data_IF_590958635131
#
_entry.id   IF_590958635131
#
_cell.length_a   1.000
_cell.length_b   1.000
_cell.length_c   1.000
_cell.angle_alpha   90.00
_cell.angle_beta   90.00
_cell.angle_gamma   90.00
#
_symmetry.space_group_name_H-M   'P 1'
#
loop_
_entity.id
_entity.type
_entity.pdbx_description
1 polymer ?
2 non-polymer ?
3 non-polymer ?
4 non-polymer ?
5 non-polymer ?
6 water ?
#
# COMPACT_ATOMS: atom_id res chain seq x y z
N UNK A 1 -18.81 -27.65 14.15
CA UNK A 1 -18.55 -26.67 15.19
C UNK A 1 -19.18 -25.32 14.88
N UNK A 2 -19.44 -24.58 15.94
CA UNK A 2 -20.04 -23.25 15.86
C UNK A 2 -19.13 -22.19 16.43
N UNK A 3 -17.85 -22.50 16.59
CA UNK A 3 -16.97 -21.57 17.28
C UNK A 3 -16.84 -20.27 16.50
N UNK A 4 -16.70 -20.35 15.18
CA UNK A 4 -16.54 -19.13 14.41
C UNK A 4 -17.77 -18.25 14.51
N UNK A 5 -18.94 -18.85 14.49
CA UNK A 5 -20.18 -18.10 14.58
C UNK A 5 -20.30 -17.43 15.94
N UNK A 6 -19.97 -18.15 17.01
CA UNK A 6 -20.00 -17.58 18.35
C UNK A 6 -19.01 -16.43 18.46
N UNK A 7 -17.79 -16.66 17.98
CA UNK A 7 -16.78 -15.60 18.00
C UNK A 7 -17.21 -14.40 17.18
N UNK A 8 -17.85 -14.64 16.03
CA UNK A 8 -18.35 -13.52 15.23
C UNK A 8 -19.33 -12.66 16.01
N UNK A 9 -20.24 -13.28 16.76
CA UNK A 9 -21.18 -12.52 17.58
C UNK A 9 -20.43 -11.76 18.65
N UNK A 10 -19.43 -12.41 19.25
CA UNK A 10 -18.65 -11.74 20.28
C UNK A 10 -17.94 -10.52 19.72
N UNK A 11 -17.38 -10.62 18.51
CA UNK A 11 -16.69 -9.48 17.93
C UNK A 11 -17.67 -8.36 17.63
N UNK A 12 -18.84 -8.71 17.10
CA UNK A 12 -19.89 -7.73 16.85
C UNK A 12 -20.20 -6.95 18.11
N UNK A 13 -20.49 -7.68 19.19
CA UNK A 13 -20.90 -7.04 20.44
C UNK A 13 -19.77 -6.17 20.97
N UNK A 14 -18.53 -6.62 20.80
CA UNK A 14 -17.40 -5.81 21.23
C UNK A 14 -17.33 -4.51 20.40
N UNK A 15 -17.47 -4.62 19.08
CA UNK A 15 -17.40 -3.41 18.26
C UNK A 15 -18.51 -2.43 18.65
N UNK A 16 -19.69 -2.96 18.98
CA UNK A 16 -20.81 -2.11 19.40
C UNK A 16 -20.57 -1.44 20.74
N UNK A 17 -19.63 -1.95 21.54
CA UNK A 17 -19.30 -1.30 22.80
C UNK A 17 -18.34 -0.14 22.62
N UNK A 18 -17.78 0.04 21.43
CA UNK A 18 -16.81 1.09 21.15
C UNK A 18 -17.53 2.22 20.42
N UNK A 19 -17.67 3.41 21.03
CA UNK A 19 -18.42 4.48 20.35
C UNK A 19 -18.00 4.76 18.91
N UNK A 20 -16.71 4.68 18.58
CA UNK A 20 -16.25 4.93 17.22
C UNK A 20 -16.98 4.09 16.19
N UNK A 21 -17.31 2.85 16.52
CA UNK A 21 -17.85 1.91 15.55
C UNK A 21 -19.37 1.77 15.61
N UNK A 22 -20.05 2.46 16.54
CA UNK A 22 -21.51 2.38 16.71
C UNK A 22 -22.30 2.96 15.54
N UNK A 23 -21.77 3.97 14.88
CA UNK A 23 -22.52 4.51 13.76
C UNK A 23 -22.63 3.52 12.62
N UNK A 24 -21.82 2.44 12.62
CA UNK A 24 -21.71 1.65 11.40
C UNK A 24 -22.93 0.75 11.22
N UNK A 25 -23.46 0.66 10.01
CA UNK A 25 -24.57 -0.28 9.76
C UNK A 25 -24.22 -1.69 10.19
N UNK A 26 -25.26 -2.42 10.58
CA UNK A 26 -25.10 -3.78 11.04
C UNK A 26 -24.35 -4.62 10.01
N UNK A 27 -24.63 -4.40 8.72
CA UNK A 27 -23.96 -5.18 7.67
C UNK A 27 -22.47 -4.89 7.64
N UNK A 28 -22.08 -3.65 7.90
CA UNK A 28 -20.65 -3.32 7.94
C UNK A 28 -19.99 -3.91 9.18
N UNK A 29 -20.65 -3.81 10.34
CA UNK A 29 -20.09 -4.43 11.54
C UNK A 29 -19.88 -5.92 11.32
N UNK A 30 -20.84 -6.57 10.65
CA UNK A 30 -20.71 -8.00 10.41
C UNK A 30 -19.51 -8.32 9.52
N UNK A 31 -19.31 -7.53 8.46
CA UNK A 31 -18.18 -7.75 7.58
C UNK A 31 -16.88 -7.45 8.30
N UNK A 32 -16.84 -6.39 9.10
CA UNK A 32 -15.65 -6.10 9.89
C UNK A 32 -15.31 -7.25 10.81
N UNK A 33 -16.32 -7.79 11.51
CA UNK A 33 -16.10 -8.94 12.37
C UNK A 33 -15.62 -10.16 11.58
N UNK A 34 -16.03 -10.30 10.31
CA UNK A 34 -15.56 -11.40 9.48
C UNK A 34 -14.07 -11.30 9.19
N UNK A 35 -13.58 -10.10 8.90
CA UNK A 35 -12.24 -9.94 8.33
C UNK A 35 -11.17 -9.62 9.35
N UNK A 36 -11.53 -9.26 10.57
CA UNK A 36 -10.47 -8.95 11.50
C UNK A 36 -9.80 -10.23 11.96
N UNK A 37 -8.55 -10.09 12.40
CA UNK A 37 -7.75 -11.21 12.85
C UNK A 37 -7.38 -10.95 14.30
N UNK A 38 -7.66 -11.91 15.16
CA UNK A 38 -7.32 -11.75 16.57
C UNK A 38 -5.85 -12.11 16.75
N UNK A 39 -5.09 -11.21 17.35
CA UNK A 39 -3.64 -11.29 17.40
C UNK A 39 -3.19 -10.99 18.82
N UNK A 40 -2.25 -11.79 19.34
CA UNK A 40 -1.86 -11.72 20.74
C UNK A 40 -0.40 -11.31 20.88
N UNK A 41 -0.14 -10.46 21.87
CA UNK A 41 1.20 -9.97 22.18
C UNK A 41 1.47 -10.10 23.67
N UNK A 42 2.74 -10.15 24.03
CA UNK A 42 3.17 -10.13 25.42
C UNK A 42 4.02 -8.88 25.68
N UNK A 43 4.23 -8.59 26.95
CA UNK A 43 4.87 -7.35 27.37
C UNK A 43 6.19 -7.15 26.64
N UNK A 44 6.36 -5.94 26.10
CA UNK A 44 7.58 -5.53 25.45
C UNK A 44 7.61 -5.73 23.95
N UNK A 45 6.65 -6.46 23.40
CA UNK A 45 6.62 -6.70 21.97
C UNK A 45 6.08 -5.47 21.26
N UNK A 46 6.74 -5.10 20.17
CA UNK A 46 6.31 -3.96 19.39
C UNK A 46 5.22 -4.38 18.41
N UNK A 47 4.05 -3.81 18.61
CA UNK A 47 2.94 -4.02 17.68
C UNK A 47 3.15 -3.20 16.41
N UNK A 48 3.64 -1.98 16.57
CA UNK A 48 3.97 -1.08 15.48
C UNK A 48 5.32 -0.46 15.80
N UNK A 49 6.18 -0.32 14.78
CA UNK A 49 7.46 0.36 14.89
C UNK A 49 7.44 1.65 14.09
N UNK A 50 7.83 2.74 14.74
CA UNK A 50 7.97 4.01 14.03
C UNK A 50 8.94 3.84 12.86
N UNK A 51 8.56 4.41 11.72
CA UNK A 51 9.38 4.40 10.54
C UNK A 51 9.07 3.29 9.57
N UNK A 52 8.30 2.29 9.99
CA UNK A 52 7.95 1.16 9.15
C UNK A 52 6.80 1.54 8.22
N UNK A 53 6.69 0.79 7.12
CA UNK A 53 5.48 0.88 6.30
C UNK A 53 4.32 0.28 7.07
N UNK A 54 3.18 0.97 7.03
CA UNK A 54 2.01 0.53 7.75
C UNK A 54 0.85 0.19 6.83
N UNK A 55 0.22 -0.96 7.08
CA UNK A 55 -0.93 -1.38 6.30
C UNK A 55 -2.01 -2.03 7.15
N UNK A 56 -1.96 -1.90 8.47
CA UNK A 56 -2.90 -2.55 9.38
C UNK A 56 -3.42 -1.57 10.41
N UNK A 57 -4.69 -1.80 10.78
CA UNK A 57 -5.41 -1.07 11.82
C UNK A 57 -5.70 -2.03 12.97
N UNK A 58 -5.60 -1.51 14.21
CA UNK A 58 -5.69 -2.31 15.41
C UNK A 58 -6.76 -1.80 16.37
N UNK A 59 -7.57 -2.71 16.91
CA UNK A 59 -8.49 -2.41 18.01
C UNK A 59 -8.11 -3.30 19.19
N UNK A 60 -7.91 -2.69 20.36
CA UNK A 60 -7.49 -3.44 21.54
C UNK A 60 -8.69 -4.08 22.20
N UNK A 61 -8.67 -5.41 22.30
CA UNK A 61 -9.70 -6.13 23.02
C UNK A 61 -9.27 -6.62 24.40
N UNK A 62 -7.96 -6.61 24.70
CA UNK A 62 -7.45 -7.02 26.01
C UNK A 62 -6.12 -6.34 26.24
N UNK A 63 -5.90 -5.85 27.45
CA UNK A 63 -4.59 -5.35 27.84
C UNK A 63 -4.42 -3.88 27.59
N UNK A 64 -3.16 -3.46 27.66
CA UNK A 64 -2.78 -2.07 27.46
C UNK A 64 -1.51 -2.02 26.63
N UNK A 65 -1.33 -0.88 25.98
CA UNK A 65 -0.17 -0.62 25.15
C UNK A 65 0.37 0.76 25.48
N UNK A 66 1.66 0.93 25.22
CA UNK A 66 2.34 2.21 25.31
C UNK A 66 2.64 2.74 23.91
N UNK A 67 2.47 4.05 23.73
CA UNK A 67 2.75 4.73 22.47
C UNK A 67 3.93 5.66 22.72
N UNK A 68 5.00 5.51 21.94
CA UNK A 68 6.22 6.30 22.13
C UNK A 68 6.70 6.80 20.77
N UNK A 69 7.55 7.83 20.79
CA UNK A 69 8.18 8.38 19.59
C UNK A 69 9.65 8.61 19.86
N UNK A 70 10.48 8.49 18.82
CA UNK A 70 11.91 8.71 19.02
C UNK A 70 12.26 10.16 19.33
N UNK A 71 13.24 10.36 20.23
CA UNK A 71 13.77 11.67 20.53
C UNK A 71 15.04 11.95 19.75
N UNK A 76 16.52 7.73 23.42
CA UNK A 76 15.65 8.02 24.56
C UNK A 76 14.24 8.36 24.07
N UNK A 77 13.36 7.37 23.95
CA UNK A 77 12.04 7.63 23.37
C UNK A 77 11.22 8.55 24.25
N UNK A 78 10.30 9.26 23.61
CA UNK A 78 9.36 10.14 24.30
C UNK A 78 8.07 9.35 24.48
N UNK A 79 7.59 9.30 25.71
CA UNK A 79 6.35 8.59 26.01
C UNK A 79 5.18 9.50 25.69
N UNK A 80 4.24 8.99 24.89
CA UNK A 80 3.09 9.78 24.47
C UNK A 80 1.86 9.46 25.30
N UNK A 81 1.45 8.19 25.32
CA UNK A 81 0.26 7.82 26.09
C UNK A 81 0.16 6.32 26.19
N UNK A 82 -0.80 5.87 27.00
CA UNK A 82 -1.16 4.47 27.11
C UNK A 82 -2.61 4.29 26.68
N UNK A 83 -2.88 3.20 25.97
CA UNK A 83 -4.22 2.86 25.50
C UNK A 83 -4.61 1.52 26.08
N UNK A 84 -5.93 1.30 26.14
CA UNK A 84 -6.45 0.08 26.70
C UNK A 84 -7.63 -0.47 25.91
N UNK A 85 -8.40 -1.36 26.54
CA UNK A 85 -9.48 -2.06 25.87
C UNK A 85 -10.48 -1.09 25.27
N UNK A 86 -10.84 -1.32 24.01
CA UNK A 86 -11.72 -0.48 23.25
C UNK A 86 -11.05 0.66 22.51
N UNK A 87 -9.80 0.98 22.83
CA UNK A 87 -9.06 1.96 22.05
C UNK A 87 -8.52 1.31 20.78
N UNK A 88 -8.14 2.15 19.84
CA UNK A 88 -7.65 1.71 18.55
C UNK A 88 -6.48 2.57 18.14
N UNK A 89 -5.74 2.08 17.15
CA UNK A 89 -4.54 2.80 16.71
C UNK A 89 -4.09 2.25 15.37
N UNK A 90 -3.23 3.00 14.72
CA UNK A 90 -2.62 2.58 13.48
C UNK A 90 -3.27 3.14 12.23
N UNK A 91 -4.12 4.17 12.37
CA UNK A 91 -4.83 4.76 11.24
C UNK A 91 -3.99 5.75 10.46
N UNK A 92 -2.97 6.37 11.06
CA UNK A 92 -2.29 7.46 10.36
C UNK A 92 -1.62 6.98 9.08
N UNK A 93 -1.00 5.79 9.12
CA UNK A 93 -0.33 5.23 7.95
C UNK A 93 -1.30 4.77 6.87
N UNK A 94 -2.60 4.75 7.14
CA UNK A 94 -3.57 4.28 6.17
C UNK A 94 -4.19 5.41 5.36
N UNK A 95 -3.78 6.66 5.60
CA UNK A 95 -4.15 7.78 4.76
C UNK A 95 -2.89 8.55 4.38
N UNK A 96 -2.83 9.00 3.13
CA UNK A 96 -1.67 9.76 2.68
C UNK A 96 -0.41 8.91 2.78
N UNK A 97 0.65 9.47 3.35
CA UNK A 97 1.89 8.73 3.54
C UNK A 97 1.64 7.47 4.37
N UNK A 98 2.36 6.40 4.05
CA UNK A 98 2.14 5.12 4.70
C UNK A 98 3.18 4.78 5.75
N UNK A 99 3.79 5.77 6.37
CA UNK A 99 4.84 5.54 7.36
C UNK A 99 4.23 5.60 8.74
N UNK A 100 4.62 4.65 9.58
CA UNK A 100 4.23 4.65 10.98
C UNK A 100 4.94 5.78 11.70
N UNK A 101 4.15 6.56 12.45
CA UNK A 101 4.63 7.79 13.07
C UNK A 101 4.93 7.66 14.55
N UNK A 102 4.75 6.47 15.13
CA UNK A 102 5.03 6.22 16.53
C UNK A 102 5.15 4.72 16.69
N UNK A 103 5.77 4.31 17.79
CA UNK A 103 5.78 2.92 18.21
C UNK A 103 4.56 2.65 19.07
N UNK A 104 4.05 1.43 18.98
CA UNK A 104 3.01 0.96 19.88
C UNK A 104 3.48 -0.37 20.43
N UNK A 105 3.60 -0.46 21.75
CA UNK A 105 4.29 -1.54 22.44
C UNK A 105 3.34 -2.16 23.45
N UNK A 106 3.23 -3.49 23.44
CA UNK A 106 2.40 -4.13 24.46
C UNK A 106 3.00 -3.90 25.85
N UNK A 107 2.13 -3.56 26.81
CA UNK A 107 2.56 -3.28 28.18
C UNK A 107 2.24 -4.42 29.13
N UNK A 108 1.64 -5.51 28.62
CA UNK A 108 1.17 -6.66 29.35
C UNK A 108 0.66 -7.62 28.29
N UNK A 109 0.00 -8.71 28.68
CA UNK A 109 -0.68 -9.54 27.69
C UNK A 109 -1.74 -8.71 26.97
N UNK A 110 -1.63 -8.65 25.65
CA UNK A 110 -2.53 -7.86 24.81
C UNK A 110 -3.15 -8.73 23.74
N UNK A 111 -4.44 -8.48 23.46
CA UNK A 111 -5.10 -8.99 22.26
C UNK A 111 -5.57 -7.79 21.46
N UNK A 112 -5.25 -7.80 20.17
CA UNK A 112 -5.79 -6.82 19.24
C UNK A 112 -6.60 -7.55 18.18
N UNK A 113 -7.63 -6.85 17.69
CA UNK A 113 -8.38 -7.24 16.51
C UNK A 113 -7.82 -6.40 15.38
N UNK A 114 -7.29 -7.06 14.34
CA UNK A 114 -6.46 -6.41 13.33
C UNK A 114 -7.14 -6.53 11.97
N UNK A 115 -7.15 -5.42 11.24
CA UNK A 115 -7.71 -5.43 9.89
C UNK A 115 -6.69 -4.82 8.95
N UNK A 116 -6.68 -5.33 7.72
CA UNK A 116 -5.74 -4.83 6.73
C UNK A 116 -6.27 -3.57 6.06
N UNK A 117 -5.38 -2.97 5.25
CA UNK A 117 -5.66 -1.68 4.64
C UNK A 117 -6.91 -1.73 3.77
N UNK A 118 -7.02 -2.75 2.92
CA UNK A 118 -8.15 -2.81 2.00
C UNK A 118 -9.47 -2.92 2.75
N UNK A 119 -9.51 -3.77 3.78
CA UNK A 119 -10.71 -3.89 4.59
C UNK A 119 -11.01 -2.58 5.31
N UNK A 120 -9.96 -1.97 5.87
CA UNK A 120 -10.11 -0.68 6.52
C UNK A 120 -10.73 0.35 5.57
N UNK A 121 -10.16 0.49 4.38
CA UNK A 121 -10.64 1.51 3.46
C UNK A 121 -12.06 1.20 3.00
N UNK A 122 -12.39 -0.08 2.84
CA UNK A 122 -13.68 -0.49 2.31
C UNK A 122 -14.79 -0.32 3.35
N UNK A 123 -14.48 -0.60 4.61
CA UNK A 123 -15.48 -0.71 5.68
C UNK A 123 -15.49 0.46 6.65
N UNK A 124 -14.32 1.03 6.95
CA UNK A 124 -14.17 2.04 8.00
C UNK A 124 -13.63 3.35 7.49
N UNK A 125 -12.97 3.37 6.33
CA UNK A 125 -12.04 4.44 6.04
C UNK A 125 -12.61 5.81 6.27
N UNK A 126 -13.92 5.95 6.15
CA UNK A 126 -14.54 7.27 6.11
C UNK A 126 -15.35 7.67 7.33
N UNK A 127 -15.13 7.02 8.48
CA UNK A 127 -15.66 7.55 9.74
C UNK A 127 -14.89 8.81 10.09
N UNK A 128 -15.62 9.92 10.25
CA UNK A 128 -14.97 11.11 10.78
C UNK A 128 -14.40 10.86 12.17
N UNK A 129 -14.96 9.89 12.90
CA UNK A 129 -14.42 9.53 14.21
C UNK A 129 -13.00 8.99 14.08
N UNK A 130 -12.75 8.21 13.02
CA UNK A 130 -11.42 7.62 12.81
C UNK A 130 -10.49 8.60 12.12
N UNK A 131 -10.90 9.10 10.96
CA UNK A 131 -9.97 9.76 10.05
C UNK A 131 -9.81 11.25 10.31
N UNK A 132 -10.76 11.90 10.98
CA UNK A 132 -10.69 13.33 11.26
C UNK A 132 -10.80 13.59 12.76
N UNK A 133 -10.19 12.73 13.55
CA UNK A 133 -10.04 12.94 14.99
C UNK A 133 -8.82 13.80 15.24
N UNK A 134 -8.87 14.58 16.32
CA UNK A 134 -7.78 15.47 16.69
C UNK A 134 -7.12 14.97 17.96
N UNK A 135 -5.81 14.82 17.92
CA UNK A 135 -5.02 14.42 19.09
C UNK A 135 -3.53 14.67 18.86
N UNK B 1 -5.04 24.35 -30.68
CA UNK B 1 -3.78 23.63 -30.54
C UNK B 1 -3.99 22.14 -30.57
N UNK B 2 -2.96 21.40 -30.96
CA UNK B 2 -3.06 19.96 -31.18
C UNK B 2 -1.92 19.21 -30.49
N UNK B 3 -1.29 19.79 -29.47
CA UNK B 3 -0.15 19.11 -28.84
C UNK B 3 -0.55 17.76 -28.26
N UNK B 4 -1.71 17.69 -27.62
CA UNK B 4 -2.11 16.42 -27.04
C UNK B 4 -2.30 15.35 -28.10
N UNK B 5 -2.87 15.73 -29.24
CA UNK B 5 -3.04 14.79 -30.34
C UNK B 5 -1.69 14.34 -30.87
N UNK B 6 -0.75 15.28 -31.04
CA UNK B 6 0.59 14.93 -31.48
C UNK B 6 1.22 13.92 -30.53
N UNK B 7 1.15 14.17 -29.22
CA UNK B 7 1.73 13.25 -28.24
C UNK B 7 1.00 11.92 -28.22
N UNK B 8 -0.33 11.94 -28.37
CA UNK B 8 -1.09 10.70 -28.36
C UNK B 8 -0.65 9.82 -29.50
N UNK B 9 -0.48 10.41 -30.67
CA UNK B 9 0.03 9.66 -31.81
C UNK B 9 1.42 9.13 -31.56
N UNK B 10 2.30 9.96 -31.00
CA UNK B 10 3.64 9.53 -30.65
C UNK B 10 3.60 8.31 -29.73
N UNK B 11 2.73 8.34 -28.74
CA UNK B 11 2.65 7.23 -27.79
C UNK B 11 2.11 5.98 -28.45
N UNK B 12 1.11 6.13 -29.30
CA UNK B 12 0.58 5.01 -30.07
C UNK B 12 1.69 4.33 -30.85
N UNK B 13 2.44 5.13 -31.61
CA UNK B 13 3.53 4.60 -32.43
C UNK B 13 4.55 3.89 -31.57
N UNK B 14 4.87 4.47 -30.42
CA UNK B 14 5.84 3.82 -29.54
C UNK B 14 5.30 2.49 -29.02
N UNK B 15 4.04 2.48 -28.55
CA UNK B 15 3.47 1.24 -28.04
C UNK B 15 3.49 0.14 -29.10
N UNK B 16 3.18 0.51 -30.35
CA UNK B 16 3.19 -0.44 -31.45
C UNK B 16 4.58 -1.00 -31.74
N UNK B 17 5.66 -0.32 -31.28
CA UNK B 17 6.99 -0.82 -31.47
C UNK B 17 7.41 -1.84 -30.41
N UNK B 18 6.58 -2.05 -29.39
CA UNK B 18 6.91 -2.92 -28.29
C UNK B 18 6.14 -4.24 -28.49
N UNK B 19 6.82 -5.34 -28.76
CA UNK B 19 6.09 -6.59 -29.04
C UNK B 19 5.02 -6.96 -28.02
N UNK B 20 5.28 -6.72 -26.73
CA UNK B 20 4.31 -7.08 -25.70
C UNK B 20 2.94 -6.45 -25.95
N UNK B 21 2.91 -5.23 -26.48
CA UNK B 21 1.67 -4.47 -26.62
C UNK B 21 1.05 -4.52 -28.03
N UNK B 22 1.73 -5.15 -29.01
CA UNK B 22 1.22 -5.30 -30.39
C UNK B 22 -0.04 -6.15 -30.50
N UNK B 23 -0.23 -7.11 -29.61
CA UNK B 23 -1.43 -7.89 -29.74
C UNK B 23 -2.67 -7.09 -29.40
N UNK B 24 -2.51 -5.87 -28.84
CA UNK B 24 -3.67 -5.22 -28.27
C UNK B 24 -4.50 -4.54 -29.35
N UNK B 25 -5.83 -4.60 -29.24
CA UNK B 25 -6.68 -3.88 -30.19
C UNK B 25 -6.35 -2.40 -30.23
N UNK B 26 -6.57 -1.82 -31.40
CA UNK B 26 -6.32 -0.38 -31.58
C UNK B 26 -6.98 0.44 -30.48
N UNK B 27 -8.23 0.11 -30.13
CA UNK B 27 -8.96 0.91 -29.14
C UNK B 27 -8.27 0.86 -27.78
N UNK B 28 -7.68 -0.29 -27.44
CA UNK B 28 -6.98 -0.40 -26.16
C UNK B 28 -5.68 0.39 -26.20
N UNK B 29 -4.91 0.28 -27.29
CA UNK B 29 -3.71 1.10 -27.41
C UNK B 29 -4.03 2.57 -27.28
N UNK B 30 -5.15 3.00 -27.88
CA UNK B 30 -5.53 4.41 -27.86
C UNK B 30 -5.88 4.84 -26.45
N UNK B 31 -6.57 3.98 -25.71
CA UNK B 31 -6.91 4.28 -24.32
C UNK B 31 -5.66 4.31 -23.45
N UNK B 32 -4.74 3.37 -23.67
CA UNK B 32 -3.48 3.39 -22.94
C UNK B 32 -2.76 4.70 -23.18
N UNK B 33 -2.68 5.11 -24.43
CA UNK B 33 -2.01 6.35 -24.76
C UNK B 33 -2.72 7.56 -24.15
N UNK B 34 -4.03 7.45 -23.89
CA UNK B 34 -4.76 8.54 -23.24
C UNK B 34 -4.37 8.68 -21.78
N UNK B 35 -4.21 7.55 -21.06
CA UNK B 35 -4.13 7.59 -19.60
C UNK B 35 -2.71 7.52 -19.07
N UNK B 36 -1.74 7.21 -19.91
CA UNK B 36 -0.37 7.15 -19.43
C UNK B 36 0.17 8.56 -19.18
N UNK B 37 1.19 8.64 -18.33
CA UNK B 37 1.82 9.90 -17.99
C UNK B 37 3.29 9.75 -18.31
N UNK B 38 3.80 10.68 -19.10
CA UNK B 38 5.21 10.69 -19.43
C UNK B 38 5.98 11.32 -18.27
N UNK B 39 6.97 10.59 -17.75
CA UNK B 39 7.67 10.94 -16.54
C UNK B 39 9.17 10.81 -16.76
N UNK B 40 9.92 11.80 -16.29
CA UNK B 40 11.35 11.88 -16.53
C UNK B 40 12.14 11.70 -15.25
N UNK B 41 13.29 11.04 -15.37
CA UNK B 41 14.21 10.77 -14.28
C UNK B 41 15.63 11.05 -14.72
N UNK B 42 16.51 11.30 -13.75
CA UNK B 42 17.93 11.46 -13.98
C UNK B 42 18.71 10.40 -13.19
N UNK B 43 19.98 10.26 -13.55
CA UNK B 43 20.82 9.22 -12.99
C UNK B 43 20.76 9.17 -11.46
N UNK B 44 20.54 7.97 -10.94
CA UNK B 44 20.56 7.74 -9.51
C UNK B 44 19.21 7.82 -8.85
N UNK B 45 18.22 8.39 -9.52
CA UNK B 45 16.89 8.49 -8.96
C UNK B 45 16.18 7.16 -9.05
N UNK B 46 15.48 6.81 -7.97
CA UNK B 46 14.77 5.55 -7.91
C UNK B 46 13.39 5.72 -8.51
N UNK B 47 13.11 4.94 -9.53
CA UNK B 47 11.77 4.92 -10.12
C UNK B 47 10.84 4.05 -9.29
N UNK B 48 11.36 2.92 -8.80
CA UNK B 48 10.69 2.00 -7.89
C UNK B 48 11.67 1.66 -6.78
N UNK B 49 11.18 1.63 -5.54
CA UNK B 49 12.00 1.19 -4.42
C UNK B 49 11.42 -0.08 -3.83
N UNK B 50 12.27 -1.10 -3.65
CA UNK B 50 11.88 -2.35 -3.05
C UNK B 50 11.20 -2.12 -1.71
N UNK B 51 10.10 -2.82 -1.48
CA UNK B 51 9.35 -2.75 -0.24
C UNK B 51 8.22 -1.75 -0.23
N UNK B 52 8.18 -0.86 -1.22
CA UNK B 52 7.14 0.14 -1.25
C UNK B 52 5.86 -0.47 -1.79
N UNK B 53 4.73 0.17 -1.50
CA UNK B 53 3.52 -0.17 -2.22
C UNK B 53 3.70 0.23 -3.66
N UNK B 54 3.08 -0.55 -4.56
CA UNK B 54 3.18 -0.30 -5.97
C UNK B 54 1.81 -0.11 -6.59
N UNK B 55 1.61 1.04 -7.21
CA UNK B 55 0.36 1.30 -7.92
C UNK B 55 0.61 1.84 -9.34
N UNK B 56 1.79 1.59 -9.91
CA UNK B 56 2.13 2.06 -11.25
C UNK B 56 2.92 1.00 -12.02
N UNK B 57 2.72 1.01 -13.34
CA UNK B 57 3.44 0.18 -14.29
C UNK B 57 4.19 1.11 -15.26
N UNK B 58 5.37 0.68 -15.69
CA UNK B 58 6.28 1.54 -16.42
C UNK B 58 6.72 0.94 -17.74
N UNK B 59 6.76 1.76 -18.78
CA UNK B 59 7.38 1.40 -20.06
C UNK B 59 8.46 2.43 -20.36
N UNK B 60 9.68 1.96 -20.62
CA UNK B 60 10.81 2.86 -20.87
C UNK B 60 10.74 3.35 -22.30
N UNK B 61 10.70 4.66 -22.50
CA UNK B 61 10.79 5.22 -23.83
C UNK B 61 12.10 5.93 -24.11
N UNK B 62 12.93 6.16 -23.10
CA UNK B 62 14.24 6.75 -23.31
C UNK B 62 15.14 6.32 -22.16
N UNK B 63 16.38 5.96 -22.48
CA UNK B 63 17.37 5.74 -21.45
C UNK B 63 17.48 4.29 -21.02
N UNK B 64 18.14 4.12 -19.88
CA UNK B 64 18.36 2.79 -19.31
C UNK B 64 18.19 2.88 -17.80
N UNK B 65 17.84 1.75 -17.20
CA UNK B 65 17.62 1.64 -15.77
C UNK B 65 18.34 0.39 -15.28
N UNK B 66 18.70 0.41 -14.00
CA UNK B 66 19.29 -0.73 -13.31
C UNK B 66 18.26 -1.30 -12.37
N UNK B 67 18.11 -2.63 -12.39
CA UNK B 67 17.24 -3.37 -11.48
C UNK B 67 18.14 -4.03 -10.44
N UNK B 68 17.89 -3.74 -9.16
CA UNK B 68 18.69 -4.30 -8.08
C UNK B 68 17.77 -4.78 -6.98
N UNK B 69 18.30 -5.59 -6.07
CA UNK B 69 17.44 -5.91 -4.95
C UNK B 69 18.26 -6.33 -3.76
N UNK B 70 17.72 -6.03 -2.60
CA UNK B 70 18.26 -6.52 -1.36
C UNK B 70 17.79 -7.95 -1.17
N UNK B 71 18.73 -8.83 -0.88
CA UNK B 71 18.38 -10.21 -0.57
C UNK B 71 18.59 -10.41 0.92
N UNK B 72 19.81 -10.61 1.35
CA UNK B 72 20.04 -10.54 2.79
C UNK B 72 20.20 -9.09 3.23
N UNK B 73 19.56 -8.66 4.32
CA UNK B 73 19.90 -7.34 4.89
C UNK B 73 21.37 -7.21 5.23
N UNK B 74 22.08 -8.33 5.34
CA UNK B 74 23.48 -8.32 5.75
C UNK B 74 24.45 -8.41 4.57
N UNK B 75 23.97 -8.23 3.35
CA UNK B 75 24.82 -8.17 2.17
C UNK B 75 24.44 -6.95 1.34
N UNK B 76 25.36 -6.53 0.47
CA UNK B 76 25.10 -5.40 -0.40
C UNK B 76 23.97 -5.73 -1.38
N UNK B 77 23.37 -4.70 -1.98
CA UNK B 77 22.29 -4.96 -2.94
C UNK B 77 22.83 -5.71 -4.15
N UNK B 78 22.00 -6.61 -4.66
CA UNK B 78 22.38 -7.47 -5.79
C UNK B 78 21.92 -6.82 -7.09
N UNK B 79 22.85 -6.67 -8.03
CA UNK B 79 22.49 -6.19 -9.36
C UNK B 79 21.85 -7.33 -10.13
N UNK B 80 20.67 -7.06 -10.69
CA UNK B 80 19.94 -8.08 -11.44
C UNK B 80 20.10 -7.91 -12.94
N UNK B 81 19.76 -6.73 -13.47
CA UNK B 81 19.83 -6.51 -14.91
C UNK B 81 19.66 -5.02 -15.21
N UNK B 82 19.98 -4.67 -16.45
CA UNK B 82 19.67 -3.37 -17.01
C UNK B 82 18.55 -3.52 -18.03
N UNK B 83 17.67 -2.54 -18.08
CA UNK B 83 16.61 -2.47 -19.07
C UNK B 83 16.79 -1.20 -19.87
N UNK B 84 16.25 -1.21 -21.08
CA UNK B 84 16.29 -0.03 -21.91
C UNK B 84 15.03 0.27 -22.68
N UNK B 85 15.16 1.06 -23.74
CA UNK B 85 13.99 1.53 -24.48
C UNK B 85 13.15 0.36 -24.99
N UNK B 86 11.85 0.40 -24.68
CA UNK B 86 10.91 -0.63 -25.05
C UNK B 86 10.68 -1.68 -23.98
N UNK B 87 11.55 -1.75 -22.99
CA UNK B 87 11.32 -2.64 -21.87
C UNK B 87 10.31 -2.04 -20.92
N UNK B 88 9.76 -2.89 -20.08
CA UNK B 88 8.74 -2.48 -19.13
C UNK B 88 9.01 -3.18 -17.81
N UNK B 89 8.42 -2.66 -16.74
CA UNK B 89 8.67 -3.21 -15.41
C UNK B 89 7.61 -2.68 -14.45
N UNK B 90 7.53 -3.30 -13.27
CA UNK B 90 6.61 -2.85 -12.26
C UNK B 90 5.31 -3.62 -12.17
N UNK B 91 5.20 -4.78 -12.81
CA UNK B 91 3.95 -5.52 -12.80
C UNK B 91 3.77 -6.39 -11.56
N UNK B 92 4.85 -6.77 -10.88
CA UNK B 92 4.72 -7.75 -9.81
C UNK B 92 3.86 -7.22 -8.67
N UNK B 93 4.07 -5.96 -8.29
CA UNK B 93 3.28 -5.38 -7.21
C UNK B 93 1.82 -5.12 -7.58
N UNK B 94 1.47 -5.20 -8.85
CA UNK B 94 0.11 -4.98 -9.31
C UNK B 94 -0.70 -6.26 -9.36
N UNK B 95 -0.07 -7.41 -9.08
CA UNK B 95 -0.69 -8.72 -9.10
C UNK B 95 -0.46 -9.35 -7.72
N UNK B 96 -1.54 -9.55 -6.97
CA UNK B 96 -1.44 -10.15 -5.64
C UNK B 96 -1.02 -9.17 -4.55
N UNK B 97 0.08 -9.47 -3.87
CA UNK B 97 0.57 -8.57 -2.82
C UNK B 97 1.13 -7.29 -3.44
N UNK B 98 0.73 -6.14 -2.88
CA UNK B 98 1.18 -4.85 -3.41
C UNK B 98 2.46 -4.43 -2.67
N UNK B 99 3.52 -5.14 -3.00
CA UNK B 99 4.85 -4.84 -2.46
C UNK B 99 5.84 -4.93 -3.61
N UNK B 100 6.60 -3.87 -3.83
CA UNK B 100 7.66 -3.91 -4.81
C UNK B 100 8.76 -4.89 -4.37
N UNK B 101 9.23 -5.71 -5.32
CA UNK B 101 10.15 -6.78 -5.01
C UNK B 101 11.59 -6.45 -5.38
N UNK B 102 11.82 -5.32 -6.02
CA UNK B 102 13.13 -4.89 -6.44
C UNK B 102 13.13 -3.38 -6.61
N UNK B 103 14.32 -2.81 -6.66
CA UNK B 103 14.51 -1.42 -7.03
C UNK B 103 14.68 -1.29 -8.52
N UNK B 104 14.22 -0.18 -9.07
CA UNK B 104 14.50 0.18 -10.46
C UNK B 104 14.99 1.61 -10.44
N UNK B 105 16.23 1.81 -10.87
CA UNK B 105 16.98 3.05 -10.67
C UNK B 105 17.42 3.58 -12.02
N UNK B 106 17.14 4.86 -12.30
CA UNK B 106 17.59 5.43 -13.55
C UNK B 106 19.11 5.42 -13.62
N UNK B 107 19.67 5.08 -14.79
CA UNK B 107 21.12 5.02 -14.98
C UNK B 107 21.66 6.18 -15.80
N UNK B 108 20.80 7.08 -16.24
CA UNK B 108 21.07 8.19 -17.14
C UNK B 108 19.74 8.94 -17.23
N UNK B 109 19.62 9.90 -18.14
CA UNK B 109 18.32 10.51 -18.35
C UNK B 109 17.37 9.46 -18.91
N UNK B 110 16.23 9.31 -18.24
CA UNK B 110 15.24 8.29 -18.56
C UNK B 110 13.88 8.96 -18.72
N UNK B 111 13.11 8.48 -19.69
CA UNK B 111 11.70 8.78 -19.78
C UNK B 111 10.93 7.47 -19.68
N UNK B 112 9.94 7.44 -18.82
CA UNK B 112 9.00 6.32 -18.74
C UNK B 112 7.60 6.81 -19.05
N UNK B 113 6.84 5.92 -19.69
CA UNK B 113 5.41 6.09 -19.84
C UNK B 113 4.76 5.27 -18.73
N UNK B 114 3.95 5.92 -17.89
CA UNK B 114 3.56 5.35 -16.60
C UNK B 114 2.05 5.22 -16.61
N UNK B 115 1.54 4.06 -16.20
CA UNK B 115 0.10 3.87 -16.10
C UNK B 115 -0.23 3.42 -14.69
N UNK B 116 -1.34 3.89 -14.17
CA UNK B 116 -1.71 3.56 -12.81
C UNK B 116 -2.35 2.18 -12.74
N UNK B 117 -2.55 1.72 -11.50
CA UNK B 117 -3.04 0.36 -11.26
C UNK B 117 -4.37 0.09 -11.94
N UNK B 118 -5.34 1.01 -11.78
CA UNK B 118 -6.68 0.76 -12.33
C UNK B 118 -6.63 0.69 -13.85
N UNK B 119 -5.83 1.56 -14.48
CA UNK B 119 -5.69 1.50 -15.93
C UNK B 119 -5.00 0.22 -16.38
N UNK B 120 -3.96 -0.19 -15.67
CA UNK B 120 -3.27 -1.43 -15.99
C UNK B 120 -4.24 -2.60 -15.93
N UNK B 121 -4.98 -2.71 -14.83
CA UNK B 121 -5.86 -3.87 -14.67
C UNK B 121 -6.96 -3.86 -15.71
N UNK B 122 -7.49 -2.68 -16.02
CA UNK B 122 -8.60 -2.60 -16.94
C UNK B 122 -8.18 -2.82 -18.38
N UNK B 123 -7.01 -2.31 -18.78
CA UNK B 123 -6.61 -2.30 -20.18
C UNK B 123 -5.65 -3.41 -20.55
N UNK B 124 -4.72 -3.74 -19.67
CA UNK B 124 -3.71 -4.75 -19.93
C UNK B 124 -4.04 -6.06 -19.28
N UNK B 125 -4.50 -6.02 -18.03
CA UNK B 125 -4.95 -7.22 -17.37
C UNK B 125 -3.88 -8.28 -17.41
N UNK B 126 -2.84 -8.06 -16.60
CA UNK B 126 -1.77 -9.01 -16.37
C UNK B 126 -0.80 -9.37 -17.50
N UNK B 127 0.44 -9.60 -17.06
CA UNK B 127 1.54 -9.99 -17.94
#
# INVERSE_FOLDING_TARGET
>A
GSTGLIKHTEYMEFLKSVPTFQSLPEEILSKLADVLEETHYENGEYIIRQGARGDTFFIISKGTVNVTREDSPSEDPVFLRTLGKGDWFGEKALQGEDVRTANVIAAEAVTCLVIDRDSFKHLIGGLDDVSNKAY
>B
GSTGLIKHTEYMEFLKSVPTFQSLPEEILSKLADVLEETHYENGEYIIRQGARGDTFFIISKGTVNVTREDSPSEDPVFLRTLGKGDWFGEKALQGEDVRTANVIAAEAVTCLVIDRDSFKHLIGGLDDVSNKAY
#
